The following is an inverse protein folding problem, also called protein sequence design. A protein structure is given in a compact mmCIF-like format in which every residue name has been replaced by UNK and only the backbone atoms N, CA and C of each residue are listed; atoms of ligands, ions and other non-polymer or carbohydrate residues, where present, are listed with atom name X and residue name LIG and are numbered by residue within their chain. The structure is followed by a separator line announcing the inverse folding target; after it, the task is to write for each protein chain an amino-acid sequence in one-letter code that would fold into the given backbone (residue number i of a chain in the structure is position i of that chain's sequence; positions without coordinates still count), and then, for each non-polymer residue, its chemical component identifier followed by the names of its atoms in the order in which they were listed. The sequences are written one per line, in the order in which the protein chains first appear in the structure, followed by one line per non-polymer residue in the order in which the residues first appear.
data_IF_890940178844
#
_entry.id   IF_890940178844
#
_cell.length_a   1.000
_cell.length_b   1.000
_cell.length_c   1.000
_cell.angle_alpha   90.00
_cell.angle_beta   90.00
_cell.angle_gamma   90.00
#
_symmetry.space_group_name_H-M   'P 1'
#
loop_
_entity.id
_entity.type
_entity.pdbx_description
1 polymer ?
#
# COMPACT_ATOMS: atom_id res chain seq x y z
N UNK A 1 -15.83 19.73 7.32
CA UNK A 1 -15.29 17.96 8.33
C UNK A 1 -14.44 17.62 7.76
N UNK A 2 -13.02 17.78 8.71
CA UNK A 2 -11.75 17.40 8.55
C UNK A 2 -12.16 15.88 8.43
N UNK A 3 -11.50 15.09 7.08
CA UNK A 3 -11.09 13.70 7.10
C UNK A 3 -10.01 12.97 7.97
N UNK A 4 -10.19 13.19 9.40
CA UNK A 4 -8.65 12.11 10.07
C UNK A 4 -9.33 10.83 9.84
N UNK A 5 -8.57 10.42 8.50
CA UNK A 5 -8.29 9.05 8.23
C UNK A 5 -6.78 9.12 8.38
N UNK A 6 -6.66 7.80 9.00
CA UNK A 6 -4.66 7.42 8.81
C UNK A 6 -5.32 5.89 8.38
N UNK A 7 -3.81 5.18 7.39
CA UNK A 7 -3.42 4.27 7.27
C UNK A 7 -3.40 3.15 8.16
N UNK A 8 -4.34 1.85 8.08
CA UNK A 8 -4.21 0.85 9.15
C UNK A 8 -3.15 -0.19 8.29
N UNK A 9 -2.21 -0.78 9.02
CA UNK A 9 -1.26 -1.90 8.59
C UNK A 9 -2.24 -3.58 8.65
N UNK A 10 -2.88 -3.64 7.69
CA UNK A 10 -3.97 -4.92 7.66
C UNK A 10 -2.52 -5.92 7.54
N UNK A 11 -3.17 -6.68 8.35
CA UNK A 11 -2.15 -8.43 8.54
C UNK A 11 -2.94 -9.23 7.41
N UNK A 12 -2.64 -10.32 6.83
CA UNK A 12 -3.51 -11.41 5.61
C UNK A 12 -4.34 -12.22 6.53
N UNK A 13 -4.37 -12.13 7.95
CA UNK A 13 -5.56 -12.97 8.16
C UNK A 13 -6.60 -12.02 9.11
N UNK A 14 -6.55 -10.47 9.22
CA UNK A 14 -7.32 -9.97 9.51
C UNK A 14 -8.65 -9.54 8.52
N UNK A 15 -9.98 -9.42 9.04
CA UNK A 15 -11.34 -9.44 8.46
C UNK A 15 -11.96 -8.26 7.97
N UNK A 16 -11.95 -7.76 6.93
CA UNK A 16 -12.60 -6.88 6.63
C UNK A 16 -13.87 -6.98 5.55
N UNK A 17 -14.99 -6.30 6.70
CA UNK A 17 -16.16 -6.09 6.70
C UNK A 17 -16.88 -5.18 5.49
N UNK A 18 -17.60 -5.70 4.48
CA UNK A 18 -18.36 -4.72 3.99
C UNK A 18 -19.63 -5.18 4.01
N UNK A 19 -20.45 -4.04 4.93
CA UNK A 19 -21.90 -4.79 5.39
C UNK A 19 -21.82 -6.22 5.91
N UNK A 20 -22.70 -7.45 5.42
CA UNK A 20 -23.24 -8.48 5.69
C UNK A 20 -22.26 -9.08 5.32
N UNK A 21 -20.84 -8.72 4.43
CA UNK A 21 -19.97 -9.80 3.73
C UNK A 21 -18.59 -9.84 4.26
N UNK A 22 -17.69 -10.55 4.85
CA UNK A 22 -16.77 -10.47 5.28
C UNK A 22 -15.58 -11.20 4.54
N UNK A 23 -14.15 -10.63 4.52
CA UNK A 23 -13.33 -11.33 3.55
C UNK A 23 -11.87 -11.14 4.54
N UNK A 24 -11.45 -12.31 4.79
CA UNK A 24 -9.80 -12.07 5.04
C UNK A 24 -9.13 -11.27 4.03
N UNK A 25 -8.36 -10.63 4.73
CA UNK A 25 -7.65 -9.27 3.98
C UNK A 25 -6.47 -9.81 2.76
N UNK A 26 -6.23 -11.12 3.42
CA UNK A 26 -5.03 -11.99 2.61
C UNK A 26 -5.87 -12.45 1.12
N UNK A 27 -6.39 -12.78 1.38
CA UNK A 27 -7.84 -13.59 0.60
C UNK A 27 -8.39 -12.30 -0.67
N UNK A 28 -8.84 -11.08 -0.19
CA UNK A 28 -9.02 -9.71 -0.70
C UNK A 28 -7.83 -9.37 -1.35
N UNK A 29 -6.57 -9.33 -1.31
CA UNK A 29 -5.49 -8.98 -1.46
C UNK A 29 -5.21 -9.42 -2.87
N UNK A 30 -5.13 -10.89 -2.55
CA UNK A 30 -5.06 -11.82 -4.08
C UNK A 30 -5.81 -11.53 -4.54
N UNK A 31 -7.36 -11.57 -4.22
CA UNK A 31 -8.42 -11.42 -5.73
C UNK A 31 -8.19 -10.14 -6.82
N UNK A 32 -8.02 -8.98 -5.84
CA UNK A 32 -7.02 -7.63 -6.35
C UNK A 32 -6.05 -7.89 -6.83
N UNK A 33 -4.93 -8.63 -6.54
CA UNK A 33 -4.18 -8.87 -7.75
C UNK A 33 -4.21 -9.44 -8.49
N UNK A 34 -4.74 -10.46 -8.85
CA UNK A 34 -5.45 -11.50 -9.70
C UNK A 34 -6.68 -11.14 -10.87
N UNK A 35 -6.58 -9.91 -10.45
CA UNK A 35 -7.47 -9.05 -11.32
C UNK A 35 -6.85 -8.46 -12.70
N UNK A 36 -5.60 -7.29 -12.05
CA UNK A 36 -4.56 -6.99 -12.69
C UNK A 36 -3.95 -7.92 -13.21
N UNK A 37 -4.75 -8.46 -14.49
CA UNK A 37 -3.83 -9.14 -15.69
C UNK A 37 -4.02 -8.83 -16.88
N UNK A 38 -3.78 -9.78 -18.03
CA UNK A 38 -3.74 -9.11 -19.18
C UNK A 38 -5.26 -8.85 -19.78
N UNK A 39 -5.94 -8.96 -19.30
CA UNK A 39 -7.59 -8.40 -19.83
C UNK A 39 -7.22 -6.68 -19.28
N UNK A 40 -7.19 -6.43 -18.11
CA UNK A 40 -6.98 -5.31 -17.70
C UNK A 40 -5.97 -4.61 -18.25
N UNK A 41 -4.81 -4.89 -19.09
CA UNK A 41 -3.75 -4.50 -19.47
C UNK A 41 -4.01 -4.42 -21.02
N UNK A 42 -5.16 -5.38 -21.52
CA UNK A 42 -5.24 -5.05 -22.92
C UNK A 42 -6.82 -3.68 -22.60
N UNK A 43 -6.94 -3.65 -22.13
CA UNK A 43 -7.85 -2.49 -21.99
C UNK A 43 -7.36 -1.44 -22.02
N UNK A 44 -5.93 -1.35 -20.90
CA UNK A 44 -5.30 -0.17 -20.96
C UNK A 44 -4.76 0.00 -22.44
N UNK A 45 -4.35 -0.71 -23.52
CA UNK A 45 -4.00 -0.89 -24.43
C UNK A 45 -5.06 -0.40 -25.81
N UNK A 46 -6.32 -0.86 -25.51
CA UNK A 46 -7.19 -0.45 -26.42
C UNK A 46 -7.82 1.31 -26.13
N UNK A 47 -7.64 1.45 -24.94
CA UNK A 47 -7.37 3.07 -24.66
C UNK A 47 -7.00 4.19 -25.00
N UNK A 48 -5.54 3.63 -25.05
CA UNK A 48 -4.49 4.36 -25.57
C UNK A 48 -4.47 4.23 -27.46
N UNK A 49 -5.08 3.28 -27.93
CA UNK A 49 -5.04 3.17 -29.26
C UNK A 49 -6.36 4.43 -29.65
N UNK A 50 -7.41 3.86 -29.10
CA UNK A 50 -8.34 5.18 -29.44
C UNK A 50 -8.08 6.54 -29.10
N UNK A 51 -7.13 6.71 -28.18
CA UNK A 51 -6.28 8.73 -28.25
C UNK A 51 -4.90 8.70 -28.97
N UNK A 52 -4.99 7.66 -30.15
CA UNK A 52 -3.65 7.44 -31.08
C UNK A 52 -2.57 7.35 -30.68
N UNK A 53 -2.11 6.80 -29.49
CA UNK A 53 -1.24 5.75 -28.76
C UNK A 53 -1.01 4.38 -29.05
N UNK A 54 -0.40 4.23 -30.00
CA UNK A 54 -0.08 2.85 -30.25
C UNK A 54 1.28 2.43 -29.65
N UNK A 55 1.19 1.73 -28.71
CA UNK A 55 2.26 1.15 -27.86
C UNK A 55 2.79 -0.35 -28.42
N UNK A 56 4.07 -0.40 -28.95
CA UNK A 56 4.71 -1.96 -29.67
C UNK A 56 4.65 -2.69 -28.93
N UNK A 57 3.78 -3.46 -27.77
CA UNK A 57 4.26 -4.58 -27.12
C UNK A 57 4.45 -5.69 -27.39
N UNK A 58 5.85 -6.02 -27.01
CA UNK A 58 6.61 -7.02 -27.92
C UNK A 58 6.51 -8.21 -27.31
N UNK A 59 6.28 -9.75 -27.56
CA UNK A 59 6.39 -10.47 -26.96
C UNK A 59 7.69 -10.90 -26.22
N UNK A 60 7.59 -11.00 -25.10
CA UNK A 60 8.84 -11.28 -24.21
C UNK A 60 8.72 -12.49 -24.12
N UNK A 61 9.52 -13.38 -24.53
CA UNK A 61 9.35 -15.01 -24.54
C UNK A 61 8.96 -15.78 -25.04
N UNK A 62 9.01 -16.88 -25.68
CA UNK A 62 8.32 -18.07 -26.93
C UNK A 62 8.01 -18.92 -26.02
N UNK A 63 7.48 -18.51 -24.70
CA UNK A 63 6.01 -19.35 -23.73
C UNK A 63 5.15 -18.48 -24.45
N UNK A 64 4.01 -19.42 -25.35
CA UNK A 64 2.23 -19.56 -25.20
C UNK A 64 1.49 -19.34 -24.53
N UNK A 65 1.99 -18.95 -23.18
CA UNK A 65 1.58 -19.08 -22.07
C UNK A 65 1.69 -17.50 -21.37
N UNK A 66 2.67 -16.69 -21.83
CA UNK A 66 2.62 -15.14 -21.07
C UNK A 66 1.78 -14.34 -21.77
N UNK A 67 0.37 -13.62 -20.71
CA UNK A 67 -0.48 -12.75 -21.53
C UNK A 67 -0.32 -11.26 -21.93
N UNK A 68 0.23 -11.18 -23.12
CA UNK A 68 1.02 -10.45 -23.52
C UNK A 68 1.14 -8.75 -22.59
N UNK A 69 -0.12 -8.76 -22.49
CA UNK A 69 -0.66 -7.20 -22.27
C UNK A 69 -0.68 -7.43 -20.30
N UNK A 70 0.36 -8.89 -19.83
CA UNK A 70 0.87 -8.66 -18.30
C UNK A 70 2.23 -8.09 -18.55
N UNK A 71 2.43 -7.45 -19.16
CA UNK A 71 4.02 -6.28 -19.54
C UNK A 71 3.72 -5.27 -18.63
N UNK A 72 2.18 -4.59 -18.20
CA UNK A 72 1.96 -3.59 -17.65
C UNK A 72 2.24 -3.25 -16.14
N UNK A 73 2.45 -4.35 -15.53
CA UNK A 73 2.15 -5.14 -14.47
C UNK A 73 3.23 -5.52 -13.74
N UNK A 74 3.88 -6.01 -14.62
CA UNK A 74 5.02 -7.32 -14.41
C UNK A 74 6.98 -6.29 -14.94
N UNK A 75 7.13 -6.44 -16.05
CA UNK A 75 7.98 -5.91 -16.45
C UNK A 75 8.68 -4.75 -17.11
N UNK A 76 7.40 -4.11 -17.31
CA UNK A 76 7.19 -2.69 -17.70
C UNK A 76 7.22 -2.69 -19.44
N UNK A 77 7.02 -1.38 -19.86
CA UNK A 77 7.27 -1.14 -20.80
C UNK A 77 8.22 -0.47 -21.40
N UNK A 78 8.82 -0.71 -22.42
CA UNK A 78 10.04 0.41 -22.73
C UNK A 78 9.02 1.33 -23.07
N UNK A 79 10.21 2.82 -22.93
CA UNK A 79 9.81 4.44 -23.37
C UNK A 79 11.20 5.01 -23.46
N UNK A 80 10.39 6.35 -23.94
CA UNK A 80 11.47 7.31 -23.24
C UNK A 80 11.34 8.56 -23.39
N UNK A 81 11.33 9.36 -21.76
CA UNK A 81 10.79 10.52 -22.11
C UNK A 81 11.84 11.84 -21.94
N UNK A 82 11.33 12.95 -22.28
CA UNK A 82 11.67 14.26 -22.57
C UNK A 82 12.13 14.83 -21.18
N UNK A 83 13.55 14.84 -20.96
CA UNK A 83 13.83 15.45 -19.65
C UNK A 83 14.40 16.57 -19.98
N UNK A 84 12.94 18.19 -19.85
CA UNK A 84 12.85 19.05 -20.13
C UNK A 84 14.37 20.05 -18.97
N UNK A 85 14.77 19.62 -17.70
CA UNK A 85 15.50 20.37 -17.42
C UNK A 85 17.29 19.99 -17.73
N UNK A 86 17.33 18.90 -18.43
CA UNK A 86 18.78 18.57 -19.17
C UNK A 86 18.82 18.49 -20.54
N UNK A 87 17.33 18.76 -21.46
CA UNK A 87 16.88 19.00 -23.10
C UNK A 87 17.32 17.43 -23.55
N UNK A 88 17.09 16.40 -22.58
CA UNK A 88 17.68 14.97 -23.25
C UNK A 88 16.70 14.34 -23.58
N UNK A 89 16.75 13.35 -23.67
CA UNK A 89 15.84 11.72 -23.81
C UNK A 89 16.31 10.42 -23.08
N UNK A 90 15.46 10.61 -22.21
CA UNK A 90 16.24 9.26 -21.14
C UNK A 90 14.85 7.61 -21.27
N UNK A 91 16.29 6.93 -21.66
CA UNK A 91 15.38 5.91 -22.38
C UNK A 91 14.81 4.89 -20.74
N UNK A 92 13.43 4.33 -20.44
CA UNK A 92 13.14 3.88 -19.07
C UNK A 92 12.24 3.04 -19.16
N UNK A 93 11.06 2.55 -18.30
CA UNK A 93 9.86 1.80 -18.87
C UNK A 93 8.57 2.60 -17.63
N UNK A 94 7.56 2.30 -18.65
CA UNK A 94 6.19 2.69 -17.91
C UNK A 94 5.71 0.96 -16.90
N UNK A 95 5.79 1.16 -15.91
CA UNK A 95 4.75 -0.08 -15.13
C UNK A 95 3.75 0.61 -14.55
N UNK A 96 2.95 -0.25 -14.40
CA UNK A 96 1.19 -0.33 -13.56
C UNK A 96 1.52 -0.77 -12.21
N UNK A 97 1.57 0.05 -11.39
CA UNK A 97 1.44 -0.46 -9.98
C UNK A 97 0.38 -0.07 -9.15
N UNK A 98 -0.62 -1.39 -8.31
CA UNK A 98 -1.44 -0.64 -7.80
C UNK A 98 -1.27 -1.15 -5.83
N UNK A 99 -1.95 -0.16 -5.39
CA UNK A 99 -1.58 0.10 -4.02
C UNK A 99 -3.25 0.17 -3.73
N UNK A 100 -3.75 -0.40 -2.48
CA UNK A 100 -4.89 -0.62 -1.86
C UNK A 100 -4.47 -0.83 -0.43
N UNK A 101 -5.16 0.59 0.10
CA UNK A 101 -4.92 0.65 2.18
C UNK A 101 -6.53 0.85 2.02
N UNK A 102 -6.33 0.49 3.87
CA UNK A 102 -7.26 0.41 4.74
C UNK A 102 -7.36 1.43 5.39
N UNK A 103 -8.11 2.46 5.64
CA UNK A 103 -8.52 3.52 6.19
C UNK A 103 -9.17 3.59 7.52
N UNK A 104 -8.70 4.23 8.59
CA UNK A 104 -9.67 4.14 9.79
C UNK A 104 -9.82 5.76 10.60
N UNK A 105 -11.04 5.95 10.98
CA UNK A 105 -11.05 6.98 11.87
C UNK A 105 -10.08 7.36 12.32
N UNK A 106 -9.10 8.42 12.74
CA UNK A 106 -8.41 8.67 14.08
C UNK A 106 -9.37 9.08 15.33
N UNK A 107 -10.29 8.40 15.95
CA UNK A 107 -11.07 8.77 16.70
C UNK A 107 -10.43 9.81 18.07
N UNK A 108 -8.92 9.33 17.89
CA UNK A 108 -8.53 9.36 19.60
C UNK A 108 -8.59 8.12 20.41
N UNK A 109 -9.21 7.46 20.14
CA UNK A 109 -9.28 6.25 21.11
C UNK A 109 -8.37 4.93 20.83
N UNK A 110 -7.43 5.22 21.80
CA UNK A 110 -6.32 3.92 21.59
C UNK A 110 -6.81 2.76 21.30
N UNK A 111 -7.29 2.23 20.29
CA UNK A 111 -7.76 0.73 19.87
C UNK A 111 -6.92 -0.55 20.74
N UNK A 112 -8.39 -0.93 22.00
CA UNK A 112 -7.52 -1.29 23.02
C UNK A 112 -7.24 -2.83 22.98
N UNK A 113 -5.89 -3.25 22.34
CA UNK A 113 -5.82 -4.55 22.21
C UNK A 113 -6.25 -5.45 23.23
N UNK A 114 -6.72 -7.13 22.75
CA UNK A 114 -7.74 -7.73 23.27
C UNK A 114 -6.74 -8.33 24.85
N UNK A 115 -5.47 -7.97 25.36
CA UNK A 115 -4.72 -8.21 26.33
C UNK A 115 -4.58 -7.55 27.19
N UNK A 116 -5.52 -6.29 26.93
CA UNK A 116 -5.67 -5.10 28.43
C UNK A 116 -6.60 -5.16 29.64
N UNK A 117 -7.74 -6.15 29.04
CA UNK A 117 -9.03 -6.51 29.82
C UNK A 117 -8.83 -7.18 30.84
N UNK A 118 -7.70 -8.14 31.08
CA UNK A 118 -7.38 -9.22 32.08
C UNK A 118 -6.36 -8.80 32.91
N UNK A 119 -5.60 -7.43 33.38
CA UNK A 119 -4.68 -7.00 34.06
C UNK A 119 -5.33 -6.85 35.03
N UNK A 120 -5.18 -7.70 36.42
CA UNK A 120 -5.11 -7.28 37.67
C UNK A 120 -4.57 -6.02 37.88
N UNK A 121 -4.75 -5.41 37.85
CA UNK A 121 -3.61 -3.96 38.64
C UNK A 121 -4.68 -2.93 38.14
N UNK A 122 -6.38 -3.05 37.37
CA UNK A 122 -7.37 -1.63 36.98
C UNK A 122 -7.75 -1.91 38.32
N UNK A 123 -7.64 -2.68 39.72
CA UNK A 123 -8.73 -2.71 40.67
C UNK A 123 -7.97 -1.70 41.77
N UNK A 124 -6.73 -1.05 41.60
CA UNK A 124 -6.09 -0.48 42.83
C UNK A 124 -5.93 0.94 42.39
N UNK A 125 -6.94 1.87 41.68
CA UNK A 125 -6.73 2.89 41.42
C UNK A 125 -7.56 4.26 42.28
N UNK A 126 -8.01 3.63 43.70
CA UNK A 126 -9.19 4.29 44.49
C UNK A 126 -7.71 4.47 45.89
N UNK A 127 -6.79 5.33 45.35
CA UNK A 127 -6.64 5.68 46.91
C UNK A 127 -5.27 6.65 47.01
N UNK A 128 -4.96 7.89 47.11
CA UNK A 128 -4.39 8.65 47.67
C UNK A 128 -3.32 9.96 46.66
N UNK A 129 -4.22 10.96 46.36
CA UNK A 129 -3.45 12.31 46.78
C UNK A 129 -1.95 12.39 46.61
N UNK A 130 -2.12 13.51 45.72
CA UNK A 130 -0.61 14.59 46.07
C UNK A 130 0.70 13.88 46.29
N UNK A 131 1.79 14.71 45.16
CA UNK A 131 2.45 15.81 44.92
C UNK A 131 3.23 15.69 43.91
N UNK A 132 3.54 16.87 43.65
CA UNK A 132 4.07 17.84 42.17
C UNK A 132 5.46 17.33 41.74
N UNK A 133 5.25 17.50 40.57
CA UNK A 133 6.54 18.40 39.98
C UNK A 133 7.68 17.27 39.72
N UNK A 134 8.23 16.67 38.40
CA UNK A 134 9.53 17.20 37.89
C UNK A 134 9.17 16.70 36.08
N UNK A 135 9.64 17.60 35.44
CA UNK A 135 9.85 17.47 33.86
C UNK A 135 11.43 16.79 33.70
N UNK A 136 10.95 16.01 33.09
CA UNK A 136 12.20 15.05 32.01
C UNK A 136 11.82 14.69 30.70
N UNK A 137 12.06 15.39 29.70
CA UNK A 137 12.55 14.81 28.39
C UNK A 137 12.95 14.33 27.52
N UNK A 138 12.28 13.43 27.18
CA UNK A 138 13.30 12.42 26.23
C UNK A 138 12.58 12.40 24.96
N UNK A 139 13.10 13.07 23.67
CA UNK A 139 13.14 13.39 22.07
C UNK A 139 13.94 11.69 22.04
N UNK A 140 12.81 10.33 21.33
CA UNK A 140 13.54 9.50 20.59
C UNK A 140 13.49 9.74 19.60
N UNK A 141 14.83 10.50 18.90
CA UNK A 141 15.21 10.28 17.74
C UNK A 141 15.80 9.08 17.28
N UNK A 142 15.09 8.21 16.09
CA UNK A 142 15.43 6.78 15.27
C UNK A 142 15.46 7.42 14.34
N UNK A 143 17.08 7.67 13.55
CA UNK A 143 17.70 7.50 12.70
C UNK A 143 18.40 6.01 12.51
N UNK A 144 17.55 5.75 11.24
CA UNK A 144 17.66 4.15 10.62
C UNK A 144 17.78 3.74 9.12
N UNK A 145 19.16 4.69 8.98
CA UNK A 145 19.45 4.03 7.37
C UNK A 145 20.03 2.75 7.70
N UNK A 146 18.94 1.77 6.93
CA UNK A 146 19.69 0.57 6.69
C UNK A 146 20.51 0.70 5.19
N UNK A 147 22.11 0.78 5.14
CA UNK A 147 22.29 0.25 3.77
C UNK A 147 23.17 -1.13 4.00
N UNK A 148 22.64 -1.79 3.01
CA UNK A 148 23.40 -2.97 2.49
C UNK A 148 24.43 -2.71 2.29
N UNK A 149 25.86 -3.50 1.80
CA UNK A 149 26.92 -2.91 2.25
C UNK A 149 27.30 -3.93 0.26
N UNK A 150 28.10 -3.10 -0.25
CA UNK A 150 29.12 -4.28 -1.10
C UNK A 150 30.57 -4.07 -0.60
#
# INVERSE_FOLDING_TARGET
MTNNLIPYDCGDDDVIAFGEAMFRAGKLKRAIGQSFDGSVGRAIDQKLRQHGLEIPIRMIGSTRLANEHCQWFDDGINCEILDLATRQWCKGKVRVQVSVEFMVEDTGEKMLLPGDRDSPDAALRDREDSASDEYVNSEYVFTGIHHNGQ
#
